data_IF_153354085846
#
_entry.id   IF_153354085846
#
_cell.length_a   1.000
_cell.length_b   1.000
_cell.length_c   1.000
_cell.angle_alpha   90.00
_cell.angle_beta   90.00
_cell.angle_gamma   90.00
#
_symmetry.space_group_name_H-M   'P 1'
#
loop_
_entity.id
_entity.type
_entity.pdbx_description
1 polymer ?
#
# COMPACT_ATOMS: atom_id res chain seq x y z
N UNK A 1 -9.07 -9.58 6.00
CA UNK A 1 -7.58 -9.72 6.78
C UNK A 1 -6.18 -8.84 7.03
N UNK A 2 -6.46 -7.59 6.38
CA UNK A 2 -5.50 -6.84 6.41
C UNK A 2 -6.15 -5.52 6.97
N UNK A 3 -7.31 -5.36 7.19
CA UNK A 3 -7.70 -3.85 7.38
C UNK A 3 -6.87 -3.41 9.05
N UNK A 4 -6.76 -4.16 9.90
CA UNK A 4 -6.23 -4.02 10.96
C UNK A 4 -4.84 -3.27 11.22
N UNK A 5 -4.03 -3.99 9.87
CA UNK A 5 -2.71 -3.91 9.77
C UNK A 5 -1.89 -2.50 8.79
N UNK A 6 -3.42 -1.80 8.09
CA UNK A 6 -2.77 -0.86 7.33
C UNK A 6 -1.98 0.25 7.69
N UNK A 7 -1.46 0.96 7.43
CA UNK A 7 -0.44 2.00 7.94
C UNK A 7 -1.51 3.06 7.88
N UNK A 8 -1.56 3.90 8.16
CA UNK A 8 -2.46 5.04 8.03
C UNK A 8 -1.75 6.62 8.17
N UNK A 9 -1.83 7.26 6.71
CA UNK A 9 -0.94 8.43 6.61
C UNK A 9 -2.55 10.11 7.54
N UNK A 10 -1.25 10.09 9.13
CA UNK A 10 -1.62 10.68 10.14
C UNK A 10 -1.88 12.25 9.75
N UNK A 11 -1.41 12.56 8.12
CA UNK A 11 -1.64 14.15 7.75
C UNK A 11 -3.21 14.06 6.58
N UNK A 12 -3.69 13.12 6.93
CA UNK A 12 -5.11 13.11 5.78
C UNK A 12 -6.20 12.90 6.88
N UNK A 13 -7.54 13.57 6.08
CA UNK A 13 -8.78 13.11 6.72
C UNK A 13 -9.25 12.12 5.86
N UNK A 14 -10.10 11.54 6.28
CA UNK A 14 -10.25 10.34 5.37
C UNK A 14 -11.82 10.70 4.86
N UNK A 15 -11.78 10.66 3.54
CA UNK A 15 -13.20 10.70 2.94
C UNK A 15 -13.67 12.18 2.37
N UNK A 16 -12.73 13.00 2.63
CA UNK A 16 -12.98 14.99 2.43
C UNK A 16 -12.57 15.50 1.22
N UNK A 17 -11.75 14.14 0.14
CA UNK A 17 -11.78 14.92 -1.26
C UNK A 17 -11.25 15.95 -1.38
N UNK A 18 -9.65 15.99 -0.31
CA UNK A 18 -8.73 17.37 -0.33
C UNK A 18 -7.75 16.44 -0.19
N UNK A 19 -6.45 17.01 -0.70
CA UNK A 19 -5.25 16.32 -0.55
C UNK A 19 -4.47 17.36 0.91
N UNK A 20 -4.88 16.68 2.09
CA UNK A 20 -4.81 17.65 3.15
C UNK A 20 -3.21 17.66 3.71
N UNK A 21 -2.20 17.10 3.29
CA UNK A 21 -0.96 17.24 3.24
C UNK A 21 -0.11 17.49 2.01
N UNK A 22 -0.81 18.03 1.34
CA UNK A 22 0.04 18.37 -0.35
C UNK A 22 1.14 17.72 -0.77
N UNK A 23 0.76 16.16 -1.00
CA UNK A 23 1.53 15.70 -1.29
C UNK A 23 1.41 14.88 -2.83
N UNK A 24 0.44 15.51 -3.52
CA UNK A 24 -0.18 15.22 -4.95
C UNK A 24 -1.21 13.82 -5.23
N UNK A 25 -1.40 13.38 -4.04
CA UNK A 25 -2.58 12.56 -4.12
C UNK A 25 -3.66 13.10 -2.84
N UNK A 26 -4.98 13.10 -3.41
CA UNK A 26 -6.32 13.29 -2.34
C UNK A 26 -6.67 11.85 -1.91
N UNK A 27 -6.89 11.92 -0.29
CA UNK A 27 -7.43 10.72 0.54
C UNK A 27 -6.15 9.86 0.47
N UNK A 28 -4.81 10.13 0.68
CA UNK A 28 -4.46 8.58 0.56
C UNK A 28 -4.08 7.94 1.82
N UNK A 29 -4.93 7.67 2.86
CA UNK A 29 -4.97 7.35 3.90
C UNK A 29 -3.98 6.16 3.94
N UNK A 30 -4.14 5.24 2.98
CA UNK A 30 -3.32 3.89 3.23
C UNK A 30 -2.25 3.55 2.50
N UNK A 31 -2.27 4.89 1.37
CA UNK A 31 -1.10 4.54 0.60
C UNK A 31 -1.79 5.06 -0.79
N UNK A 32 -0.89 5.06 -1.85
CA UNK A 32 -1.47 5.49 -2.75
C UNK A 32 -1.31 4.66 -4.50
N UNK A 33 -2.33 4.94 -5.50
CA UNK A 33 -2.13 4.29 -6.77
C UNK A 33 -1.30 5.27 -7.56
N UNK A 34 -0.11 5.04 -8.28
CA UNK A 34 0.74 5.30 -9.07
C UNK A 34 0.11 5.24 -10.20
N UNK A 35 -0.45 3.63 -10.76
CA UNK A 35 -0.57 3.57 -11.94
C UNK A 35 -1.85 4.69 -12.54
N UNK A 36 -2.54 5.18 -11.83
CA UNK A 36 -3.77 5.82 -12.18
C UNK A 36 -3.64 7.40 -11.71
N UNK A 37 -2.58 7.50 -10.39
CA UNK A 37 -2.35 8.75 -9.84
C UNK A 37 -3.44 9.22 -8.97
N UNK A 38 -3.78 8.62 -7.81
CA UNK A 38 -4.88 8.61 -7.04
C UNK A 38 -4.43 8.03 -5.59
N UNK A 39 -5.04 8.63 -4.28
CA UNK A 39 -4.97 8.03 -3.19
C UNK A 39 -5.49 6.88 -3.21
N UNK A 40 -6.26 5.95 -3.53
CA UNK A 40 -6.76 4.92 -3.16
C UNK A 40 -5.96 3.60 -3.73
N UNK A 41 -5.01 2.91 -3.18
CA UNK A 41 -4.07 1.49 -3.39
C UNK A 41 -5.00 0.29 -3.57
N UNK A 42 -6.33 0.68 -4.03
CA UNK A 42 -6.94 -0.73 -3.77
C UNK A 42 -6.63 -2.10 -5.05
N UNK A 43 -6.59 -2.95 -4.28
CA UNK A 43 -6.21 -4.40 -5.39
C UNK A 43 -6.58 -5.13 -6.09
N UNK A 44 -7.05 -4.84 -7.47
CA UNK A 44 -7.73 -5.15 -8.53
C UNK A 44 -6.99 -6.31 -8.96
N UNK A 45 -6.05 -6.88 -8.90
CA UNK A 45 -5.29 -7.90 -9.40
C UNK A 45 -5.33 -9.52 -8.09
N UNK A 46 -5.21 -9.01 -7.18
CA UNK A 46 -5.17 -9.61 -5.61
C UNK A 46 -3.64 -10.38 -5.11
N UNK A 47 -2.81 -10.13 -6.56
CA UNK A 47 -1.34 -10.03 -5.97
C UNK A 47 -0.62 -9.71 -4.55
N UNK A 48 -1.08 -8.28 -4.98
CA UNK A 48 -0.45 -7.22 -3.64
C UNK A 48 -1.11 -7.67 -2.35
N UNK A 49 -2.44 -7.89 -2.05
CA UNK A 49 -3.27 -8.82 -1.20
C UNK A 49 -2.45 -9.91 -0.57
N UNK A 50 -2.17 -11.02 -1.72
CA UNK A 50 -1.70 -12.16 -1.27
C UNK A 50 -0.65 -11.73 -0.57
N UNK A 51 0.70 -11.28 -1.32
CA UNK A 51 2.03 -10.77 -0.44
C UNK A 51 2.09 -9.80 0.34
N UNK A 52 1.05 -9.15 0.36
CA UNK A 52 0.80 -8.39 1.83
C UNK A 52 0.29 -9.29 3.22
N UNK A 53 -0.81 -10.43 2.94
CA UNK A 53 -1.39 -11.65 3.73
C UNK A 53 -0.38 -12.19 4.01
N UNK A 54 0.60 -12.65 3.72
CA UNK A 54 1.88 -13.33 3.93
C UNK A 54 2.99 -13.03 4.65
N UNK A 55 3.07 -11.35 4.44
CA UNK A 55 3.76 -10.56 5.60
C UNK A 55 2.72 -10.24 7.09
N UNK A 56 1.56 -9.50 7.30
CA UNK A 56 1.05 -8.75 8.19
C UNK A 56 -0.95 -9.46 7.97
N UNK A 57 -0.81 -10.59 7.39
CA UNK A 57 -2.44 -11.14 7.72
C UNK A 57 -2.56 -11.33 9.40
N UNK A 58 -3.63 -10.64 9.64
CA UNK A 58 -4.00 -10.52 11.09
C UNK A 58 -4.05 -11.95 11.96
N UNK A 59 -3.28 -12.46 12.99
CA UNK A 59 -3.30 -13.56 13.47
C UNK A 59 -4.24 -13.66 14.81
N UNK A 60 -4.60 -14.88 14.84
CA UNK A 60 -5.13 -15.25 16.35
C UNK A 60 -6.82 -14.44 16.02
N UNK A 61 -7.12 -14.50 15.59
CA UNK A 61 -8.88 -13.54 15.02
C UNK A 61 -9.45 -14.81 14.32
N UNK A 62 -9.63 -16.01 14.08
CA UNK A 62 -9.73 -17.04 14.14
C UNK A 62 -10.80 -17.25 12.28
N UNK A 63 -9.96 -16.11 11.70
CA UNK A 63 -10.32 -15.54 9.71
C UNK A 63 -8.83 -16.09 9.12
N UNK A 64 -9.47 -16.45 7.87
CA UNK A 64 -8.11 -16.40 6.96
C UNK A 64 -6.81 -17.18 7.14
N UNK A 65 -5.70 -16.23 7.00
CA UNK A 65 -4.27 -16.44 7.28
C UNK A 65 -3.91 -15.92 8.65
N UNK A 66 -2.47 -16.54 9.47
CA UNK A 66 -1.63 -15.38 10.06
C UNK A 66 -0.49 -15.06 9.20
N UNK A 67 0.08 -13.67 9.06
CA UNK A 67 0.83 -13.33 8.84
C UNK A 67 2.17 -13.57 9.30
N UNK A 68 3.52 -13.73 8.57
CA UNK A 68 5.14 -14.02 9.72
C UNK A 68 4.88 -13.29 10.19
N UNK A 69 4.69 -11.39 10.49
CA UNK A 69 4.85 -10.03 11.12
C UNK A 69 3.68 -9.87 11.41
N UNK A 70 2.38 -10.58 11.58
CA UNK A 70 0.82 -10.14 12.49
C UNK A 70 1.17 -9.25 13.85
N UNK A 71 2.19 -9.14 14.09
CA UNK A 71 2.11 -8.42 15.41
C UNK A 71 3.40 -7.00 15.18
N UNK A 72 3.15 -5.66 15.74
CA UNK A 72 4.29 -4.45 15.33
C UNK A 72 4.58 -4.33 14.07
N UNK A 73 3.91 -4.53 12.64
CA UNK A 73 4.00 -3.71 11.22
C UNK A 73 3.43 -3.25 11.08
N UNK A 74 3.05 -2.33 10.06
CA UNK A 74 2.10 -1.67 9.46
C UNK A 74 2.19 -1.58 8.41
N UNK A 75 1.34 -1.95 6.84
CA UNK A 75 1.15 -1.80 5.72
C UNK A 75 1.04 -0.49 4.82
N UNK A 76 2.00 -0.01 4.53
CA UNK A 76 1.85 1.38 3.63
C UNK A 76 1.29 0.50 2.11
N UNK A 77 0.09 0.79 1.38
CA UNK A 77 -0.22 0.17 -0.19
C UNK A 77 0.48 1.16 -0.94
N UNK A 78 1.31 0.41 -1.59
CA UNK A 78 2.34 1.52 -2.68
C UNK A 78 1.33 0.64 -4.53
N UNK A 79 0.46 0.96 -5.00
CA UNK A 79 0.66 0.12 -5.98
C UNK A 79 0.86 0.77 -6.94
N UNK A 80 1.63 0.17 -8.05
CA UNK A 80 1.95 0.50 -9.54
C UNK A 80 2.03 -0.09 -10.49
N UNK A 81 1.60 -1.67 -10.25
CA UNK A 81 0.98 -2.46 -10.76
C UNK A 81 -0.72 -2.64 -11.28
N UNK A 82 -0.97 -2.32 -12.61
CA UNK A 82 -2.12 -2.51 -12.73
C UNK A 82 -2.71 -4.06 -12.59
N UNK A 83 -3.87 -4.16 -12.83
CA UNK A 83 -4.99 -5.13 -13.04
C UNK A 83 -4.29 -6.27 -14.01
N UNK A 84 -3.49 -6.27 -14.55
CA UNK A 84 -2.48 -7.28 -15.53
C UNK A 84 -1.49 -7.46 -15.04
N UNK A 85 -0.90 -7.16 -13.41
CA UNK A 85 -0.09 -7.40 -12.51
C UNK A 85 1.39 -6.38 -13.76
N UNK A 86 1.26 -5.73 -14.80
CA UNK A 86 2.40 -4.62 -15.35
C UNK A 86 2.04 -3.58 -14.83
N UNK A 87 3.14 -2.66 -14.67
CA UNK A 87 3.34 -1.36 -14.27
C UNK A 87 4.45 -0.38 -14.65
N UNK A 88 4.99 0.87 -15.03
CA UNK A 88 5.74 1.31 -15.54
C UNK A 88 6.82 1.47 -14.96
N UNK A 89 8.14 1.68 -15.14
CA UNK A 89 9.47 2.07 -13.89
C UNK A 89 8.95 3.10 -13.23
N UNK A 90 9.09 3.89 -13.99
CA UNK A 90 8.42 5.49 -13.47
C UNK A 90 7.57 5.58 -12.28
N UNK A 91 6.58 4.51 -12.36
CA UNK A 91 5.71 4.62 -11.35
C UNK A 91 6.19 3.48 -10.24
N UNK A 92 7.09 2.85 -10.43
CA UNK A 92 7.81 2.55 -9.36
C UNK A 92 8.95 3.46 -8.81
N UNK A 93 9.19 3.93 -9.35
CA UNK A 93 10.11 4.60 -8.97
C UNK A 93 9.36 6.15 -7.43
N UNK A 94 8.07 6.29 -8.29
CA UNK A 94 7.20 7.57 -7.44
C UNK A 94 6.70 6.54 -6.61
N UNK A 95 6.32 5.27 -6.21
CA UNK A 95 6.17 4.43 -5.09
C UNK A 95 7.05 4.71 -4.33
N UNK A 96 8.30 4.48 -4.52
CA UNK A 96 9.79 4.28 -4.07
C UNK A 96 9.72 5.70 -2.89
N UNK A 97 9.61 6.82 -3.83
CA UNK A 97 10.16 8.31 -3.10
C UNK A 97 9.20 8.49 -2.07
N UNK A 98 7.71 8.36 -2.40
CA UNK A 98 6.56 7.78 -1.65
C UNK A 98 6.95 7.92 -0.24
N UNK A 99 7.13 6.09 -0.65
CA UNK A 99 7.76 5.16 0.81
C UNK A 99 8.63 5.98 1.51
N UNK A 100 9.78 6.39 1.36
CA UNK A 100 10.68 7.27 1.61
C UNK A 100 10.44 8.39 2.40
N UNK A 101 9.61 9.17 1.70
CA UNK A 101 8.56 10.51 2.02
C UNK A 101 7.96 10.44 3.35
N UNK A 102 7.34 8.93 3.37
CA UNK A 102 6.45 8.81 4.36
C UNK A 102 7.46 7.95 5.54
N UNK A 103 8.57 7.88 5.70
CA UNK A 103 9.49 7.09 6.43
C UNK A 103 9.46 5.41 6.63
N UNK A 104 8.55 4.86 5.66
CA UNK A 104 8.70 3.27 5.85
C UNK A 104 10.03 2.54 5.81
N UNK A 105 10.48 1.66 6.59
CA UNK A 105 11.50 1.35 7.29
C UNK A 105 12.06 0.14 6.58
N UNK A 106 10.96 -0.72 5.30
CA UNK A 106 11.11 -2.03 4.78
C UNK A 106 10.16 -1.51 3.68
N UNK A 107 10.79 -1.85 2.44
CA UNK A 107 10.44 -2.06 1.37
C UNK A 107 9.91 -3.80 0.75
N UNK A 108 9.18 -4.14 0.47
CA UNK A 108 8.96 -5.66 -0.14
C UNK A 108 8.21 -5.44 -1.87
N UNK A 109 8.95 -5.94 -2.65
CA UNK A 109 9.14 -5.87 -3.87
C UNK A 109 8.83 -7.23 -4.37
N UNK A 110 7.97 -7.38 -5.08
CA UNK A 110 7.32 -8.74 -5.81
C UNK A 110 7.47 -8.37 -7.07
N UNK A 111 8.09 -7.92 -7.90
CA UNK A 111 8.77 -7.57 -9.12
C UNK A 111 9.84 -7.28 -9.87
N UNK A 112 9.85 -7.68 -11.21
CA UNK A 112 10.89 -7.39 -11.57
C UNK A 112 10.64 -6.97 -13.04
N UNK A 113 12.05 -6.86 -14.06
CA UNK A 113 11.69 -5.97 -15.25
C UNK A 113 12.93 -5.85 -16.07
N UNK A 114 12.80 -6.01 -17.23
CA UNK A 114 13.88 -5.64 -18.58
C UNK A 114 13.10 -5.09 -20.17
#
# INVERSE_FOLDING_TARGET
DLKEQMWVNANEIPDNGIDDDGNGYVDDVHGANFADDHGDPWDDQLHGTHCSGTIAGVGNNGIGVAGVAWRGVRLMALKFLTATGSGRTSDAIKAIDYAVAHGAKVLSNSWGGG
#
